data_IF_223629948164
#
_entry.id   IF_223629948164
#
_cell.length_a   1.000
_cell.length_b   1.000
_cell.length_c   1.000
_cell.angle_alpha   90.00
_cell.angle_beta   90.00
_cell.angle_gamma   90.00
#
_symmetry.space_group_name_H-M   'P 1'
#
loop_
_entity.id
_entity.type
_entity.pdbx_description
1 polymer ?
#
# COMPACT_ATOMS: atom_id res chain seq x y z
N UNK A 1 35.94 20.24 -10.43
CA UNK A 1 37.34 19.61 -11.42
C UNK A 1 36.52 18.49 -12.00
N UNK A 2 36.48 17.84 -13.44
CA UNK A 2 35.69 17.43 -14.08
C UNK A 2 34.67 16.82 -14.18
N UNK A 3 33.90 17.69 -15.26
CA UNK A 3 32.47 17.09 -15.95
C UNK A 3 32.97 15.52 -16.69
N UNK A 4 32.73 14.65 -15.53
CA UNK A 4 33.16 13.23 -16.94
C UNK A 4 31.96 12.87 -17.37
N UNK A 5 31.48 12.95 -18.31
CA UNK A 5 30.67 12.33 -19.12
C UNK A 5 29.69 10.56 -18.75
N UNK A 6 28.32 11.59 -18.16
CA UNK A 6 27.66 10.08 -18.32
C UNK A 6 26.90 9.45 -19.55
N UNK A 7 27.28 10.02 -20.66
CA UNK A 7 26.88 9.54 -21.57
C UNK A 7 27.65 8.83 -22.32
N UNK A 8 28.92 8.12 -21.74
CA UNK A 8 29.41 7.08 -22.82
C UNK A 8 29.95 5.89 -22.14
N UNK A 9 29.15 5.87 -20.96
CA UNK A 9 29.15 4.31 -20.38
C UNK A 9 27.60 3.70 -20.87
N UNK A 10 28.20 2.80 -22.40
CA UNK A 10 27.25 1.92 -22.90
C UNK A 10 27.86 0.27 -22.40
N UNK A 11 28.85 0.27 -21.76
CA UNK A 11 29.17 -1.18 -21.21
C UNK A 11 28.21 -1.47 -19.57
N UNK A 12 28.04 -2.97 -19.57
CA UNK A 12 27.09 -2.72 -18.31
C UNK A 12 28.03 -3.08 -17.17
N UNK A 13 27.65 -2.75 -15.86
CA UNK A 13 28.72 -2.62 -14.75
C UNK A 13 29.56 -4.25 -14.23
N UNK A 14 30.19 -4.17 -14.37
CA UNK A 14 30.94 -5.06 -13.91
C UNK A 14 31.04 -5.75 -12.65
N UNK A 15 30.49 -7.11 -12.36
CA UNK A 15 30.42 -7.91 -11.11
C UNK A 15 30.69 -6.63 -9.89
N UNK A 16 32.00 -6.42 -9.58
CA UNK A 16 32.75 -5.99 -8.33
C UNK A 16 32.11 -4.44 -8.51
N UNK A 17 31.58 -3.80 -9.63
CA UNK A 17 30.85 -2.28 -9.45
C UNK A 17 29.40 -2.87 -8.78
N UNK A 18 28.71 -3.77 -9.33
CA UNK A 18 27.18 -3.97 -8.92
C UNK A 18 27.43 -4.93 -7.38
N UNK A 19 28.84 -5.21 -6.65
CA UNK A 19 28.61 -5.56 -5.29
C UNK A 19 29.18 -4.31 -4.71
N UNK A 20 30.04 -3.70 -5.21
CA UNK A 20 30.24 -2.61 -4.35
C UNK A 20 29.08 -1.41 -3.93
N UNK A 21 28.05 -0.96 -4.97
CA UNK A 21 26.96 -0.77 -5.31
C UNK A 21 25.88 -1.33 -3.79
N UNK A 22 25.93 -2.63 -3.97
CA UNK A 22 24.95 -3.13 -2.81
C UNK A 22 25.54 -3.30 -1.51
N UNK A 23 26.75 -3.07 -1.26
CA UNK A 23 27.48 -2.63 -0.50
C UNK A 23 27.51 -1.33 0.22
N UNK A 24 27.19 -0.32 -0.95
CA UNK A 24 26.69 1.03 -0.38
C UNK A 24 25.45 1.39 0.08
N UNK A 25 24.32 0.31 -0.66
CA UNK A 25 22.79 0.32 -0.08
C UNK A 25 22.28 1.03 -1.47
N UNK A 26 23.33 0.80 -2.64
CA UNK A 26 22.30 1.25 -3.81
C UNK A 26 22.03 -0.13 -4.24
N UNK A 27 20.67 -0.50 -3.83
CA UNK A 27 20.03 -2.04 -4.66
C UNK A 27 18.96 -1.81 -5.57
N UNK A 28 18.85 -2.61 -6.88
CA UNK A 28 17.77 -2.24 -7.34
C UNK A 28 16.42 -2.35 -7.07
N UNK A 29 15.47 -1.76 -6.60
CA UNK A 29 13.89 -1.53 -6.14
C UNK A 29 12.73 -1.09 -7.22
N UNK A 30 12.48 -2.16 -7.35
CA UNK A 30 10.69 -2.28 -7.99
C UNK A 30 9.84 -1.57 -6.99
N UNK A 31 9.41 -0.52 -7.35
CA UNK A 31 8.38 0.17 -7.14
C UNK A 31 7.37 -0.71 -6.71
N UNK A 32 6.77 -0.87 -7.82
CA UNK A 32 5.46 -2.47 -8.10
C UNK A 32 5.61 -3.24 -7.06
N UNK A 33 6.58 -4.00 -6.66
CA UNK A 33 6.13 -5.33 -5.57
C UNK A 33 6.18 -4.56 -4.81
N UNK A 34 6.64 -3.61 -3.67
CA UNK A 34 6.09 -2.94 -2.65
C UNK A 34 4.92 -2.71 -2.67
N UNK A 35 4.34 -1.95 -3.59
CA UNK A 35 2.72 -1.53 -3.79
C UNK A 35 2.55 -2.84 -3.86
N UNK A 36 2.25 -4.05 -5.01
CA UNK A 36 1.50 -4.78 -4.97
C UNK A 36 1.98 -6.01 -3.54
N UNK A 37 3.10 -6.12 -2.74
CA UNK A 37 2.84 -6.97 -0.90
C UNK A 37 1.60 -5.87 -0.54
N UNK A 38 2.03 -4.53 -0.32
CA UNK A 38 1.18 -3.62 0.54
C UNK A 38 -0.20 -4.16 0.22
N UNK A 39 -0.76 -4.05 -1.26
CA UNK A 39 -2.01 -4.42 -1.45
C UNK A 39 -2.63 -6.04 -0.91
N UNK A 40 -2.22 -6.67 -1.06
CA UNK A 40 -2.23 -8.28 -0.66
C UNK A 40 -2.12 -8.19 0.45
N UNK A 41 -1.53 -7.50 1.49
CA UNK A 41 -1.40 -7.19 2.76
C UNK A 41 -3.27 -6.65 3.29
N UNK A 42 -3.44 -5.52 2.43
CA UNK A 42 -4.51 -5.07 2.80
C UNK A 42 -5.93 -6.07 2.49
N UNK A 43 -5.62 -6.90 1.40
CA UNK A 43 -6.62 -7.43 0.96
C UNK A 43 -6.97 -9.00 2.21
N UNK A 44 -5.57 -8.95 2.57
CA UNK A 44 -5.75 -10.15 3.68
C UNK A 44 -6.23 -9.37 5.10
N UNK A 45 -5.68 -8.11 5.14
CA UNK A 45 -6.39 -7.55 6.35
C UNK A 45 -7.56 -7.44 6.20
N UNK A 46 -8.75 -7.25 4.93
CA UNK A 46 -9.64 -6.81 5.02
C UNK A 46 -10.54 -8.31 5.03
N UNK A 47 -9.85 -9.32 4.57
CA UNK A 47 -10.65 -10.70 4.67
C UNK A 47 -10.78 -11.08 6.06
N UNK A 48 -9.65 -11.32 6.56
CA UNK A 48 -9.20 -12.03 8.23
C UNK A 48 -10.13 -10.85 9.36
N UNK A 49 -9.98 -9.65 9.19
CA UNK A 49 -9.98 -8.99 10.36
C UNK A 49 -11.29 -7.90 10.29
N UNK A 50 -12.25 -8.12 8.97
CA UNK A 50 -12.89 -7.22 8.60
C UNK A 50 -14.58 -7.25 9.17
N UNK A 51 -15.11 -8.29 8.92
CA UNK A 51 -16.17 -8.80 10.24
C UNK A 51 -15.96 -8.81 11.39
N UNK A 52 -14.62 -9.20 11.81
CA UNK A 52 -14.74 -9.15 13.65
C UNK A 52 -14.49 -7.91 13.95
N UNK A 53 -13.60 -7.10 13.47
CA UNK A 53 -13.85 -5.39 13.12
C UNK A 53 -14.95 -4.44 13.29
N UNK A 54 -15.64 -5.12 12.28
CA UNK A 54 -16.71 -4.05 12.40
C UNK A 54 -17.89 -4.57 13.31
N UNK A 55 -18.25 -5.72 13.47
CA UNK A 55 -18.82 -6.22 14.89
C UNK A 55 -18.32 -5.72 15.88
N UNK A 56 -17.18 -5.60 16.46
CA UNK A 56 -16.62 -5.06 17.49
C UNK A 56 -16.70 -3.63 17.76
N UNK A 57 -16.54 -2.49 16.47
CA UNK A 57 -17.05 -1.40 16.27
C UNK A 57 -18.54 -1.35 16.38
N UNK A 58 -19.66 -2.40 16.10
CA UNK A 58 -20.72 -1.74 16.41
C UNK A 58 -21.82 -2.51 17.43
N UNK A 59 -20.74 -3.72 18.16
CA UNK A 59 -21.43 -3.81 19.75
C UNK A 59 -20.84 -2.35 20.29
N UNK A 60 -19.85 -1.98 20.56
CA UNK A 60 -19.66 -0.91 21.08
C UNK A 60 -19.89 0.51 21.11
N UNK A 61 -20.46 0.74 19.37
CA UNK A 61 -21.39 1.87 19.03
C UNK A 61 -22.77 1.76 19.32
N UNK A 62 -23.27 0.23 19.92
CA UNK A 62 -24.89 0.03 19.93
C UNK A 62 -24.78 0.51 20.94
N UNK A 63 -24.20 0.56 22.54
CA UNK A 63 -24.64 1.02 23.77
C UNK A 63 -24.75 2.37 23.65
N UNK A 64 -24.37 3.21 22.49
CA UNK A 64 -24.01 4.49 23.02
C UNK A 64 -25.58 5.36 22.11
N UNK A 65 -26.22 4.34 21.36
CA UNK A 65 -28.13 4.78 20.47
C UNK A 65 -28.30 3.87 21.23
N UNK A 66 -28.62 2.49 21.46
CA UNK A 66 -29.65 1.87 21.80
C UNK A 66 -29.66 2.22 23.81
N UNK A 67 -29.06 2.32 24.24
CA UNK A 67 -29.13 2.21 26.11
C UNK A 67 -27.87 3.52 26.81
N UNK A 68 -28.80 5.07 26.05
CA UNK A 68 -27.82 6.24 26.03
C UNK A 68 -27.95 6.47 27.50
N UNK A 69 -29.25 6.27 28.09
CA UNK A 69 -29.00 6.24 29.70
C UNK A 69 -28.45 5.32 30.36
N UNK A 70 -28.07 3.93 29.86
CA UNK A 70 -27.67 3.20 31.05
C UNK A 70 -25.98 3.51 31.16
N UNK A 71 -25.68 4.63 30.34
CA UNK A 71 -23.86 5.20 30.91
C UNK A 71 -24.06 5.87 32.10
N UNK A 72 -23.72 6.04 33.19
CA UNK A 72 -23.28 7.21 34.45
C UNK A 72 -22.48 8.06 34.15
N UNK A 73 -22.84 9.13 34.30
CA UNK A 73 -22.35 10.78 34.20
C UNK A 73 -21.09 10.98 34.67
N UNK A 74 -20.59 10.25 35.54
CA UNK A 74 -19.60 10.30 36.67
C UNK A 74 -18.17 9.77 36.31
N UNK A 75 -16.89 10.85 36.35
CA UNK A 75 -15.96 10.14 36.09
C UNK A 75 -15.06 8.67 35.63
N UNK A 76 -15.65 8.06 36.85
CA UNK A 76 -15.15 6.49 36.96
C UNK A 76 -15.88 5.96 35.45
N UNK A 77 -16.94 6.08 35.27
CA UNK A 77 -17.69 5.55 34.09
C UNK A 77 -17.44 5.31 33.18
N UNK A 78 -17.58 7.10 32.94
CA UNK A 78 -16.56 7.41 31.69
C UNK A 78 -15.64 7.20 31.36
N UNK A 79 -14.52 6.91 32.51
CA UNK A 79 -13.16 6.64 32.07
C UNK A 79 -13.20 5.04 31.92
N UNK A 80 -13.93 4.56 32.04
CA UNK A 80 -14.07 3.18 31.59
C UNK A 80 -14.54 2.83 30.35
N UNK A 81 -15.50 3.97 29.91
CA UNK A 81 -16.38 3.80 28.57
C UNK A 81 -14.50 4.02 27.95
N UNK A 82 -14.21 5.28 27.86
CA UNK A 82 -13.11 5.74 27.23
C UNK A 82 -11.93 4.28 26.81
N UNK A 83 -11.63 3.67 27.80
CA UNK A 83 -10.78 2.78 27.74
C UNK A 83 -10.94 1.72 27.15
N UNK A 84 -12.55 1.25 27.57
CA UNK A 84 -13.03 0.00 26.35
C UNK A 84 -12.80 0.55 24.83
N UNK A 85 -13.62 1.61 24.78
CA UNK A 85 -13.28 2.40 23.16
C UNK A 85 -12.43 2.53 22.44
N UNK A 86 -11.08 3.05 23.70
CA UNK A 86 -9.81 2.91 22.84
C UNK A 86 -9.23 1.79 23.09
N UNK A 87 -8.99 0.47 23.61
CA UNK A 87 -8.83 -1.03 23.12
C UNK A 87 -9.44 -1.03 22.48
N UNK A 88 -10.96 -1.41 21.80
CA UNK A 88 -11.87 -1.79 20.95
C UNK A 88 -11.06 -0.83 19.12
N UNK A 89 -11.23 0.53 19.44
CA UNK A 89 -10.10 1.03 18.09
C UNK A 89 -8.59 0.99 17.89
N UNK A 90 -8.18 0.60 18.83
CA UNK A 90 -7.00 0.21 18.82
C UNK A 90 -6.07 -0.90 18.04
N UNK A 91 -7.36 -1.79 18.54
CA UNK A 91 -7.40 -3.07 18.15
C UNK A 91 -7.85 -3.30 16.77
N UNK A 92 -8.94 -2.65 16.41
CA UNK A 92 -9.31 -2.37 14.94
C UNK A 92 -8.46 -2.31 14.05
N UNK A 93 -7.35 -0.84 14.44
CA UNK A 93 -6.20 -0.85 13.70
C UNK A 93 -4.93 -1.16 13.61
N UNK A 94 -4.30 -1.63 15.10
CA UNK A 94 -3.45 -1.85 15.33
C UNK A 94 -2.96 -3.19 13.93
N UNK A 95 -3.69 -4.46 14.58
CA UNK A 95 -3.72 -5.61 13.65
C UNK A 95 -3.63 -5.41 12.20
N UNK A 96 -4.30 -4.07 11.36
CA UNK A 96 -4.72 -4.21 10.30
C UNK A 96 -2.76 -3.62 9.78
N UNK A 97 -2.49 -2.37 10.78
CA UNK A 97 -1.54 -1.62 10.07
C UNK A 97 -0.06 -2.94 10.62
N UNK A 98 -0.87 -3.91 11.38
CA UNK A 98 0.57 -4.79 11.48
C UNK A 98 0.82 -5.63 10.36
N UNK A 99 -0.02 -5.90 9.63
CA UNK A 99 -0.23 -6.82 8.63
C UNK A 99 0.36 -6.21 7.37
N UNK A 100 0.05 -4.66 7.49
CA UNK A 100 0.18 -3.68 6.00
C UNK A 100 2.14 -3.57 6.14
N UNK A 101 2.67 -3.44 7.52
CA UNK A 101 4.15 -3.23 8.17
C UNK A 101 4.99 -4.73 7.80
N UNK A 102 4.25 -5.48 7.88
CA UNK A 102 4.59 -6.71 7.47
C UNK A 102 4.92 -7.34 6.30
N UNK A 103 3.80 -6.48 5.50
CA UNK A 103 3.60 -6.94 4.28
C UNK A 103 4.85 -6.21 3.01
N UNK A 104 4.70 -4.65 3.62
CA UNK A 104 5.84 -3.63 3.19
C UNK A 104 7.32 -4.24 3.86
N UNK A 105 7.42 -4.62 4.38
CA UNK A 105 8.71 -5.02 4.92
C UNK A 105 9.25 -6.62 3.91
N UNK A 106 8.26 -7.57 4.23
CA UNK A 106 8.60 -8.25 2.81
C UNK A 106 8.43 -8.11 1.65
N UNK A 107 7.64 -6.93 1.09
CA UNK A 107 7.99 -6.59 -0.22
C UNK A 107 9.54 -5.80 -0.46
N UNK A 108 10.18 -5.28 0.31
CA UNK A 108 11.41 -4.92 0.19
C UNK A 108 12.46 -6.08 0.74
N UNK A 109 11.96 -7.31 1.45
CA UNK A 109 13.38 -8.09 1.95
C UNK A 109 13.17 -9.00 0.44
N UNK A 110 11.96 -9.49 -0.18
CA UNK A 110 12.15 -10.54 -1.54
C UNK A 110 13.00 -9.66 -2.64
N UNK A 111 12.93 -8.15 -2.38
CA UNK A 111 13.30 -7.62 -3.85
C UNK A 111 14.85 -7.95 -3.25
N UNK A 112 15.71 -7.14 -2.21
CA UNK A 112 17.37 -7.12 -1.85
C UNK A 112 17.12 -7.70 -0.39
N UNK A 113 18.17 -8.41 0.06
CA UNK A 113 18.61 -8.44 1.70
C UNK A 113 18.63 -7.01 1.94
N UNK A 114 18.42 -6.86 3.20
CA UNK A 114 18.61 -5.72 4.30
C UNK A 114 20.22 -5.46 4.51
N UNK A 115 20.53 -4.54 3.60
CA UNK A 115 21.86 -4.12 3.85
C UNK A 115 22.44 -2.81 5.06
N UNK A 116 23.17 -2.72 5.98
CA UNK A 116 23.23 -1.99 6.65
C UNK A 116 24.35 -0.95 5.91
N UNK A 117 23.96 0.35 5.58
CA UNK A 117 25.41 0.78 5.15
C UNK A 117 25.21 2.64 5.43
N UNK A 118 25.87 2.59 6.30
CA UNK A 118 26.19 4.26 6.95
C UNK A 118 26.68 5.38 6.11
N UNK A 119 26.89 4.58 4.45
CA UNK A 119 27.57 5.58 3.51
C UNK A 119 26.52 6.54 3.03
N UNK A 120 25.29 5.87 3.21
CA UNK A 120 24.07 6.41 2.43
C UNK A 120 23.43 7.97 3.47
N UNK A 121 23.64 7.53 5.18
CA UNK A 121 23.40 8.38 5.86
C UNK A 121 24.41 9.73 6.14
N UNK A 122 25.61 9.80 4.76
CA UNK A 122 25.96 11.36 4.88
C UNK A 122 25.71 12.13 4.41
N UNK A 123 25.01 13.47 4.85
CA UNK A 123 24.71 14.55 4.10
C UNK A 123 25.52 14.57 2.66
N UNK A 124 25.02 15.16 1.55
CA UNK A 124 25.49 14.88 0.71
C UNK A 124 24.87 16.09 -0.11
N UNK A 125 25.67 17.64 -0.72
CA UNK A 125 25.33 18.60 -1.24
C UNK A 125 25.06 18.22 -2.70
N UNK A 126 25.39 17.53 -3.28
CA UNK A 126 24.96 16.87 -4.74
C UNK A 126 23.70 16.28 -4.66
N UNK A 127 22.80 15.65 -3.69
CA UNK A 127 21.48 15.20 -3.39
C UNK A 127 20.75 16.32 -3.10
N UNK A 128 20.96 17.89 -3.32
CA UNK A 128 20.26 19.05 -2.43
C UNK A 128 20.42 19.61 -4.08
N UNK A 129 21.16 19.57 -5.43
CA UNK A 129 20.81 20.59 -6.26
C UNK A 129 19.67 20.36 -6.84
N UNK A 130 19.16 22.03 -7.63
CA UNK A 130 17.98 22.40 -8.29
C UNK A 130 18.13 21.97 -8.95
N UNK A 131 18.85 22.04 -9.60
CA UNK A 131 19.39 21.86 -11.28
C UNK A 131 19.51 20.21 -11.59
N UNK A 132 20.28 19.28 -10.78
CA UNK A 132 19.74 18.05 -10.54
C UNK A 132 18.76 17.59 -10.60
N UNK A 133 17.50 17.78 -10.08
CA UNK A 133 16.35 18.40 -9.14
C UNK A 133 15.58 17.86 -10.78
N UNK A 134 15.48 19.44 -11.13
CA UNK A 134 14.95 19.19 -12.48
C UNK A 134 15.38 18.51 -13.85
N UNK A 135 16.20 18.30 -13.54
CA UNK A 135 16.67 16.97 -14.87
C UNK A 135 16.18 15.77 -14.81
N UNK A 136 15.89 15.44 -13.11
CA UNK A 136 15.47 14.10 -12.68
C UNK A 136 13.79 14.07 -13.02
N UNK A 137 13.70 15.43 -13.05
CA UNK A 137 12.08 15.50 -12.62
C UNK A 137 11.28 16.01 -14.28
N UNK A 138 12.12 16.31 -14.96
CA UNK A 138 12.11 16.37 -16.65
C UNK A 138 12.59 15.45 -17.56
N UNK A 139 13.54 14.56 -16.68
CA UNK A 139 14.39 13.71 -17.78
C UNK A 139 13.64 12.31 -18.24
N UNK A 140 14.25 12.09 -19.54
CA UNK A 140 13.54 10.88 -20.27
C UNK A 140 12.68 9.67 -19.10
N UNK A 141 13.78 9.26 -17.74
CA UNK A 141 13.31 8.58 -17.11
C UNK A 141 12.03 8.77 -16.39
N UNK A 142 11.68 10.05 -16.41
CA UNK A 142 10.32 10.62 -16.01
C UNK A 142 9.62 10.20 -16.89
N UNK A 143 9.32 10.85 -17.39
CA UNK A 143 8.34 10.81 -19.00
C UNK A 143 8.41 9.15 -18.84
N UNK A 144 8.91 7.92 -19.04
CA UNK A 144 8.50 6.96 -19.17
C UNK A 144 7.96 5.93 -17.96
N UNK A 145 8.32 6.72 -16.49
CA UNK A 145 7.50 6.56 -15.20
C UNK A 145 6.14 7.09 -15.69
N UNK A 146 5.99 8.22 -16.15
CA UNK A 146 4.62 8.86 -16.30
C UNK A 146 3.91 8.03 -17.16
N UNK A 147 4.57 7.16 -18.23
CA UNK A 147 3.74 6.53 -19.09
C UNK A 147 3.24 5.68 -18.47
N UNK A 148 4.52 4.75 -18.30
CA UNK A 148 4.07 3.65 -17.18
C UNK A 148 3.31 3.67 -16.33
N UNK A 149 2.72 4.92 -15.23
CA UNK A 149 1.77 5.52 -14.56
C UNK A 149 0.81 5.33 -14.96
N UNK A 150 0.48 5.93 -16.28
CA UNK A 150 -0.99 6.48 -17.26
C UNK A 150 -1.36 4.85 -17.40
N UNK A 151 -0.52 4.50 -17.94
CA UNK A 151 -0.97 2.77 -18.12
C UNK A 151 -1.52 2.29 -17.58
N UNK A 152 -0.47 2.12 -16.36
CA UNK A 152 -1.12 1.44 -15.33
C UNK A 152 -2.50 1.86 -14.57
N UNK A 153 -2.99 3.20 -14.40
CA UNK A 153 -3.87 3.76 -13.90
C UNK A 153 -5.30 3.61 -15.01
N UNK A 154 -4.70 3.40 -15.93
CA UNK A 154 -5.86 2.89 -17.10
C UNK A 154 -6.56 1.81 -16.91
N UNK A 155 -5.66 0.71 -16.61
CA UNK A 155 -5.52 -1.11 -17.03
C UNK A 155 -6.11 -1.44 -15.21
N UNK A 156 -6.08 -0.56 -14.42
CA UNK A 156 -6.17 -0.39 -12.90
C UNK A 156 -8.05 0.07 -13.02
N UNK A 157 -8.08 1.02 -13.77
CA UNK A 157 -9.49 1.54 -13.69
C UNK A 157 -10.98 0.64 -14.42
N UNK A 158 -9.69 0.09 -15.49
CA UNK A 158 -10.26 -1.14 -16.93
C UNK A 158 -11.07 -1.61 -15.80
N UNK A 159 -10.23 -2.33 -15.02
CA UNK A 159 -10.03 -3.91 -14.59
C UNK A 159 -11.72 -3.43 -13.06
N UNK A 160 -11.12 -2.44 -12.80
CA UNK A 160 -12.35 -2.20 -11.11
C UNK A 160 -13.87 -1.71 -11.87
N UNK A 161 -13.58 -0.74 -12.99
CA UNK A 161 -15.04 -0.87 -13.66
C UNK A 161 -15.79 -2.20 -14.38
N UNK A 162 -14.74 -3.16 -15.03
CA UNK A 162 -15.34 -4.26 -15.14
C UNK A 162 -15.76 -5.15 -14.84
N UNK A 163 -15.47 -5.46 -13.06
CA UNK A 163 -15.88 -5.53 -11.78
C UNK A 163 -17.03 -5.21 -11.19
N UNK A 164 -17.37 -3.53 -11.41
CA UNK A 164 -18.32 -2.76 -11.05
C UNK A 164 -19.13 -2.52 -11.71
N UNK A 165 -19.26 -2.79 -12.87
CA UNK A 165 -20.41 -2.73 -13.69
C UNK A 165 -21.72 -3.76 -13.69
N UNK A 166 -21.08 -4.62 -13.89
CA UNK A 166 -22.04 -5.97 -13.49
C UNK A 166 -23.10 -5.46 -12.34
N UNK A 167 -22.20 -5.28 -11.21
CA UNK A 167 -22.79 -4.90 -9.77
C UNK A 167 -23.76 -3.73 -9.98
N UNK A 168 -24.01 -3.10 -10.92
CA UNK A 168 -24.63 -1.72 -10.79
C UNK A 168 -26.13 -1.87 -10.46
N UNK A 169 -26.56 -2.82 -11.14
CA UNK A 169 -28.15 -3.35 -11.39
C UNK A 169 -28.39 -3.82 -9.58
N UNK A 170 -27.45 -4.44 -8.96
CA UNK A 170 -27.66 -5.20 -7.76
C UNK A 170 -27.60 -3.99 -6.80
N UNK A 171 -26.50 -2.58 -7.08
CA UNK A 171 -26.34 -1.40 -6.02
C UNK A 171 -28.10 -0.66 -5.97
N UNK A 172 -28.37 -0.52 -6.87
CA UNK A 172 -30.07 -0.34 -7.04
C UNK A 172 -30.72 -0.88 -5.82
N UNK A 173 -30.66 -2.39 -6.41
CA UNK A 173 -31.79 -3.30 -4.91
C UNK A 173 -31.33 -3.00 -3.65
N UNK A 174 -29.75 -2.84 -3.50
CA UNK A 174 -29.51 -2.51 -2.47
C UNK A 174 -30.28 -1.70 -1.05
N UNK A 175 -31.27 -0.96 -1.46
CA UNK A 175 -31.78 0.01 -0.85
C UNK A 175 -33.14 -1.23 -0.17
N UNK A 176 -33.51 -1.81 -0.67
CA UNK A 176 -34.45 -3.11 -0.23
C UNK A 176 -33.95 -4.01 0.76
N UNK A 177 -32.34 -4.03 1.12
CA UNK A 177 -32.24 -4.95 1.79
C UNK A 177 -32.08 -5.01 3.21
N UNK A 178 -32.18 -6.02 3.97
CA UNK A 178 -31.67 -5.66 5.29
C UNK A 178 -30.21 -5.40 5.12
N UNK A 179 -30.50 -4.20 6.54
CA UNK A 179 -28.84 -3.60 6.82
C UNK A 179 -27.93 -4.46 7.42
N UNK A 180 -28.56 -5.57 7.79
CA UNK A 180 -27.23 -6.71 8.51
C UNK A 180 -26.70 -7.54 7.42
N UNK A 181 -27.35 -7.38 5.80
CA UNK A 181 -26.61 -8.07 4.69
C UNK A 181 -25.42 -6.75 3.88
N UNK A 182 -26.23 -5.44 4.40
CA UNK A 182 -25.20 -4.60 3.70
C UNK A 182 -23.35 -4.67 3.90
N UNK A 183 -23.14 -4.81 4.78
CA UNK A 183 -21.43 -5.28 5.43
C UNK A 183 -21.16 -6.53 4.50
N UNK A 184 -21.45 -7.78 4.81
CA UNK A 184 -21.03 -8.55 3.76
C UNK A 184 -21.18 -8.52 2.45
N UNK A 185 -22.13 -7.64 2.14
CA UNK A 185 -21.84 -7.49 0.76
C UNK A 185 -21.06 -6.65 -0.04
N UNK A 186 -20.18 -5.35 0.68
CA UNK A 186 -19.53 -4.34 0.74
C UNK A 186 -18.53 -4.98 1.07
N UNK A 187 -17.84 -6.06 1.94
CA UNK A 187 -17.17 -6.51 2.19
C UNK A 187 -16.67 -7.72 0.98
N UNK A 188 -17.33 -8.26 0.42
CA UNK A 188 -17.46 -9.48 -0.99
C UNK A 188 -17.03 -8.16 -2.11
N UNK A 189 -17.86 -7.44 -2.15
CA UNK A 189 -17.31 -5.95 -3.33
C UNK A 189 -15.90 -5.93 -3.34
N UNK A 190 -15.65 -5.28 -2.32
CA UNK A 190 -13.83 -4.97 -1.66
C UNK A 190 -12.96 -6.10 -1.97
N UNK A 191 -13.44 -7.14 -1.99
CA UNK A 191 -12.40 -8.15 -1.79
C UNK A 191 -12.70 -8.72 -3.64
N UNK A 192 -13.67 -8.39 -4.10
CA UNK A 192 -13.77 -8.82 -5.68
C UNK A 192 -13.00 -7.50 -6.30
N UNK A 193 -13.16 -6.42 -5.85
CA UNK A 193 -12.33 -5.32 -6.68
C UNK A 193 -10.45 -5.28 -6.38
N UNK A 194 -10.64 -5.48 -4.78
CA UNK A 194 -9.00 -5.84 -4.72
C UNK A 194 -8.47 -7.13 -5.47
N UNK A 195 -8.69 -8.24 -5.22
CA UNK A 195 -8.23 -9.74 -6.04
C UNK A 195 -8.31 -9.03 -7.35
N UNK A 196 -9.07 -8.76 -8.23
CA UNK A 196 -9.29 -8.09 -9.75
C UNK A 196 -7.65 -6.83 -10.03
N UNK A 197 -7.63 -6.19 -8.83
CA UNK A 197 -6.33 -5.61 -9.12
C UNK A 197 -5.34 -5.76 -8.43
N UNK A 198 -5.15 -6.91 -7.66
CA UNK A 198 -3.71 -8.04 -7.29
C UNK A 198 -3.53 -8.44 -8.66
N UNK A 199 -4.58 -9.17 -9.06
CA UNK A 199 -4.45 -10.05 -10.46
C UNK A 199 -3.46 -9.24 -11.34
N UNK A 200 -4.27 -8.39 -11.71
CA UNK A 200 -3.04 -7.02 -12.49
C UNK A 200 -2.19 -7.01 -12.31
N UNK A 201 -2.12 -5.95 -11.07
CA UNK A 201 -0.85 -5.70 -10.80
C UNK A 201 -0.11 -6.99 -10.17
N UNK A 202 0.15 -7.98 -10.65
CA UNK A 202 0.72 -8.73 -10.30
C UNK A 202 1.80 -9.17 -11.72
N UNK A 203 1.11 -8.90 -12.57
CA UNK A 203 1.73 -9.10 -14.16
C UNK A 203 2.46 -7.39 -14.23
N UNK A 204 1.90 -6.54 -13.76
CA UNK A 204 2.77 -4.89 -13.64
C UNK A 204 4.15 -5.27 -13.03
N UNK A 205 3.91 -5.79 -11.67
CA UNK A 205 4.89 -6.45 -10.66
C UNK A 205 6.37 -7.50 -11.02
N UNK A 206 5.79 -8.47 -11.91
CA UNK A 206 6.42 -8.83 -12.76
C UNK A 206 7.23 -8.55 -13.51
N UNK A 207 6.65 -7.97 -14.70
CA UNK A 207 7.44 -6.68 -15.97
C UNK A 207 8.27 -6.42 -15.06
N UNK A 208 7.94 -5.29 -13.93
CA UNK A 208 8.54 -4.10 -13.44
C UNK A 208 9.86 -4.59 -12.85
N UNK A 209 9.78 -5.85 -12.44
CA UNK A 209 10.77 -6.24 -11.60
C UNK A 209 11.73 -6.85 -12.78
N UNK A 210 11.53 -7.69 -13.43
CA UNK A 210 12.51 -8.53 -14.82
C UNK A 210 13.14 -7.16 -15.47
N UNK A 211 12.32 -6.36 -15.70
CA UNK A 211 12.95 -4.85 -16.59
C UNK A 211 14.06 -4.10 -15.48
N UNK A 212 13.98 -4.20 -14.27
CA UNK A 212 14.64 -3.39 -13.26
C UNK A 212 15.95 -4.49 -12.93
N UNK A 213 16.00 -5.23 -13.29
CA UNK A 213 17.05 -6.48 -12.94
C UNK A 213 17.92 -6.89 -14.43
N UNK A 214 17.50 -6.52 -15.25
CA UNK A 214 17.76 -6.24 -17.02
C UNK A 214 18.43 -5.00 -16.86
#
# INVERSE_FOLDING_TARGET
MAEENDSEKTEEPTHKKLEDAAKKGDVPKSQEINAWFVMLGGALAVMMLGNSTAGALMDQLRIFIAQPDAIPMDAEHLRLVWLGLGKTVLGAIAMPLLILIVAAVAGNVVQHMPVFSGENMKPSFSKISPMKGLERLFGPKSVMNLVKGIVKMAVVGLVTFLIAWPERDRLGLMMTWDVTLLLPAVQTMALRMLGGVIAVMTVVAVLDYMFERM
#
